data_IF_037754787342
#
_entry.id   IF_037754787342
#
_cell.length_a   1.000
_cell.length_b   1.000
_cell.length_c   1.000
_cell.angle_alpha   90.00
_cell.angle_beta   90.00
_cell.angle_gamma   90.00
#
_symmetry.space_group_name_H-M   'P 1'
#
loop_
_entity.id
_entity.type
_entity.pdbx_description
1 polymer ?
#
# COMPACT_ATOMS: atom_id res chain seq x y z
N UNK A 1 7.60 -14.33 -13.93
CA UNK A 1 9.22 -14.56 -13.25
C UNK A 1 9.09 -14.39 -12.18
N UNK A 2 10.51 -15.19 -11.51
CA UNK A 2 10.71 -15.27 -9.84
C UNK A 2 11.73 -14.52 -9.50
N UNK A 3 12.02 -13.90 -8.67
CA UNK A 3 13.29 -12.73 -8.30
C UNK A 3 14.41 -12.41 -9.01
N UNK A 4 13.63 -11.41 -9.88
CA UNK A 4 14.40 -10.79 -10.88
C UNK A 4 14.17 -9.27 -10.79
N UNK A 5 15.67 -8.63 -10.96
CA UNK A 5 15.34 -7.09 -11.30
C UNK A 5 14.56 -7.07 -12.60
N UNK A 6 13.51 -6.17 -12.40
CA UNK A 6 13.23 -5.01 -13.63
C UNK A 6 14.05 -5.16 -14.92
N UNK A 7 15.42 -4.09 -14.60
CA UNK A 7 16.38 -3.99 -15.46
C UNK A 7 17.24 -5.14 -16.44
N UNK A 8 17.01 -6.45 -16.11
CA UNK A 8 17.40 -8.01 -16.77
C UNK A 8 16.40 -7.61 -17.80
N UNK A 9 15.06 -7.24 -17.81
CA UNK A 9 14.16 -7.40 -18.76
C UNK A 9 13.75 -6.19 -19.41
N UNK A 10 13.67 -5.23 -19.07
CA UNK A 10 12.79 -4.03 -19.29
C UNK A 10 13.62 -3.63 -20.82
N UNK A 11 14.12 -4.13 -21.42
CA UNK A 11 14.62 -3.76 -22.67
C UNK A 11 13.94 -4.54 -23.46
N UNK A 12 12.93 -5.34 -23.21
CA UNK A 12 12.10 -6.05 -24.21
C UNK A 12 10.77 -5.84 -24.41
N UNK A 13 10.67 -5.85 -25.76
CA UNK A 13 9.31 -5.09 -26.23
C UNK A 13 8.23 -5.83 -26.13
N UNK A 14 7.44 -5.68 -24.71
CA UNK A 14 6.15 -5.99 -24.53
C UNK A 14 5.68 -4.67 -23.81
N UNK A 15 4.46 -4.92 -23.87
CA UNK A 15 3.26 -3.93 -23.17
C UNK A 15 3.33 -4.02 -21.37
N UNK A 16 3.47 -5.07 -21.00
CA UNK A 16 4.11 -5.68 -19.82
C UNK A 16 4.85 -6.40 -19.41
N UNK A 17 5.99 -6.82 -18.45
CA UNK A 17 6.70 -7.68 -18.15
C UNK A 17 5.95 -7.84 -16.45
N UNK A 18 5.94 -8.84 -16.09
CA UNK A 18 5.56 -9.61 -14.13
C UNK A 18 6.19 -10.66 -13.90
N UNK A 19 6.66 -9.37 -12.43
CA UNK A 19 7.62 -10.07 -12.20
C UNK A 19 7.29 -10.27 -10.62
N UNK A 20 7.28 -11.68 -9.73
CA UNK A 20 7.21 -12.39 -8.27
C UNK A 20 8.69 -12.23 -7.96
N UNK A 21 8.22 -11.75 -6.22
CA UNK A 21 9.41 -11.37 -5.67
C UNK A 21 9.12 -11.56 -4.22
N UNK A 22 10.22 -12.26 -3.63
CA UNK A 22 9.75 -12.47 -2.63
C UNK A 22 10.69 -11.69 -1.55
N UNK A 23 10.25 -10.86 -0.17
CA UNK A 23 11.16 -9.99 0.14
C UNK A 23 11.39 -10.42 2.10
N UNK A 24 12.69 -10.39 2.01
CA UNK A 24 13.25 -10.38 3.66
C UNK A 24 12.14 -9.08 4.25
N UNK A 25 11.88 -9.51 5.76
CA UNK A 25 11.14 -9.07 6.44
C UNK A 25 11.82 -7.78 7.11
N UNK A 26 11.10 -6.21 7.02
CA UNK A 26 11.90 -4.97 6.95
C UNK A 26 12.81 -4.63 6.15
N UNK A 27 12.80 -5.27 4.63
CA UNK A 27 13.54 -5.19 3.41
C UNK A 27 13.17 -3.55 3.01
N UNK A 28 13.85 -2.58 3.18
CA UNK A 28 13.69 -1.70 2.71
C UNK A 28 14.76 -1.06 1.04
N UNK A 29 13.47 -0.91 0.21
CA UNK A 29 14.10 -1.00 -1.05
C UNK A 29 14.21 1.05 -1.68
N UNK A 30 15.55 1.23 -1.65
CA UNK A 30 15.80 2.59 -1.32
C UNK A 30 15.14 3.41 -2.28
N UNK A 31 15.49 4.45 -2.51
CA UNK A 31 14.84 5.48 -3.44
C UNK A 31 15.71 5.02 -5.09
N UNK A 32 14.28 5.02 -5.75
CA UNK A 32 14.99 4.80 -6.88
C UNK A 32 13.41 4.96 -8.29
N UNK A 33 14.08 5.14 -9.16
CA UNK A 33 12.47 5.06 -10.23
C UNK A 33 12.44 4.06 -11.39
N UNK A 34 11.25 3.87 -12.23
CA UNK A 34 11.46 2.55 -13.50
C UNK A 34 10.72 3.45 -14.39
N UNK A 35 11.52 3.41 -15.69
CA UNK A 35 10.99 3.81 -16.99
C UNK A 35 9.42 3.72 -17.58
N UNK A 36 9.30 2.45 -16.75
CA UNK A 36 7.36 1.74 -16.90
C UNK A 36 6.62 2.41 -15.83
N UNK A 37 5.51 2.43 -15.82
CA UNK A 37 4.37 2.30 -14.73
C UNK A 37 4.55 0.84 -14.00
N UNK A 38 4.44 0.98 -12.37
CA UNK A 38 4.35 0.33 -11.79
C UNK A 38 3.23 -0.19 -10.88
N UNK A 39 2.69 -1.41 -10.99
CA UNK A 39 1.38 -2.04 -10.60
C UNK A 39 2.28 -2.85 -9.19
N UNK A 40 2.38 -2.75 -8.11
CA UNK A 40 3.20 -3.43 -6.88
C UNK A 40 2.15 -4.47 -6.01
N UNK A 41 1.79 -5.33 -6.32
CA UNK A 41 0.23 -6.31 -5.48
C UNK A 41 1.27 -7.04 -4.55
N UNK A 42 0.84 -6.92 -3.34
CA UNK A 42 1.01 -7.60 -2.15
C UNK A 42 0.00 -9.01 -1.57
N UNK A 43 0.81 -10.01 -2.05
CA UNK A 43 0.65 -10.96 -1.58
C UNK A 43 0.26 -11.21 -0.08
N UNK A 44 0.90 -10.93 0.51
CA UNK A 44 1.15 -10.88 1.81
C UNK A 44 1.66 -9.56 2.50
N UNK A 45 1.59 -9.38 3.80
CA UNK A 45 2.33 -8.29 4.51
C UNK A 45 1.48 -7.37 3.97
N UNK A 46 2.15 -5.80 4.47
CA UNK A 46 2.10 -4.74 4.05
C UNK A 46 3.63 -3.89 3.64
N UNK A 47 3.11 -3.33 2.56
CA UNK A 47 4.21 -2.10 1.80
C UNK A 47 4.30 -0.98 2.11
N UNK A 48 5.05 -0.29 2.74
CA UNK A 48 4.87 1.36 3.22
C UNK A 48 5.54 1.98 2.13
N UNK A 49 4.76 2.74 1.04
CA UNK A 49 5.62 3.09 -0.14
C UNK A 49 5.30 4.46 0.08
N UNK A 50 6.67 5.41 -0.38
CA UNK A 50 6.68 6.69 -0.10
C UNK A 50 7.52 7.55 -1.38
N UNK A 51 6.62 8.75 -1.61
CA UNK A 51 6.97 8.80 -2.90
C UNK A 51 6.78 10.67 -2.63
N UNK A 52 7.59 11.47 -4.04
CA UNK A 52 6.99 12.99 -3.59
C UNK A 52 5.91 13.99 -3.26
N UNK A 53 5.09 13.18 -3.16
CA UNK A 53 3.85 14.13 -2.64
C UNK A 53 3.11 13.36 -1.05
N UNK A 54 3.94 11.87 -0.44
CA UNK A 54 3.51 11.83 0.53
C UNK A 54 3.84 9.81 0.58
N UNK A 55 2.84 9.32 1.39
CA UNK A 55 3.30 7.95 1.88
C UNK A 55 1.92 7.33 1.66
N UNK A 56 2.30 5.62 1.35
CA UNK A 56 0.93 5.43 0.91
C UNK A 56 1.32 3.92 1.72
N UNK A 57 0.24 3.16 2.54
CA UNK A 57 0.40 2.20 2.83
C UNK A 57 -0.40 1.01 2.31
N UNK A 58 -0.07 -0.17 2.32
CA UNK A 58 -0.35 -1.23 1.02
C UNK A 58 -1.06 -2.72 1.43
N UNK A 59 -1.71 -2.72 1.81
CA UNK A 59 -2.05 -4.03 2.75
C UNK A 59 -2.40 -4.58 1.74
N UNK A 60 -1.58 -6.48 2.64
CA UNK A 60 -2.23 -7.78 1.79
C UNK A 60 -3.50 -7.74 0.83
N UNK A 61 -3.72 -8.25 0.03
CA UNK A 61 -4.17 -8.26 -1.14
C UNK A 61 -5.24 -6.87 -1.88
N UNK A 62 -3.95 -5.58 -1.44
CA UNK A 62 -4.10 -4.51 -2.31
C UNK A 62 -3.31 -4.39 -3.46
N UNK A 63 -2.82 -3.71 -4.10
CA UNK A 63 -1.77 -3.29 -4.65
C UNK A 63 -1.50 -1.76 -4.59
N UNK A 64 -0.29 -1.25 -5.20
CA UNK A 64 0.09 0.32 -5.31
C UNK A 64 0.45 0.52 -6.96
N UNK A 65 -0.43 1.77 -7.63
CA UNK A 65 -0.15 2.08 -8.43
C UNK A 65 0.96 3.59 -8.96
N UNK A 66 2.05 2.80 -9.24
CA UNK A 66 3.47 4.02 -9.23
C UNK A 66 3.21 4.45 -10.60
N UNK A 67 3.13 5.69 -10.93
CA UNK A 67 3.46 6.11 -12.66
C UNK A 67 5.31 6.33 -12.94
N UNK A 68 5.07 6.01 -14.13
CA UNK A 68 6.53 5.95 -14.58
C UNK A 68 7.51 6.97 -14.56
N UNK A 69 8.44 7.08 -14.48
CA UNK A 69 9.59 7.73 -13.80
C UNK A 69 9.57 8.48 -12.62
N UNK A 70 8.12 7.82 -11.67
CA UNK A 70 8.03 8.29 -10.39
C UNK A 70 8.79 7.70 -9.67
N UNK A 71 9.73 9.03 -8.57
CA UNK A 71 11.16 8.29 -7.49
C UNK A 71 10.09 7.99 -6.73
N UNK A 72 10.38 6.86 -6.11
CA UNK A 72 10.02 6.07 -4.59
C UNK A 72 10.59 5.24 -3.79
N UNK A 73 10.47 4.78 -2.91
CA UNK A 73 11.24 3.47 -2.12
C UNK A 73 9.99 3.07 -1.45
N UNK A 74 9.92 1.68 -1.03
CA UNK A 74 9.34 1.23 -0.29
C UNK A 74 10.03 -0.03 0.79
N UNK A 75 9.44 0.07 2.02
CA UNK A 75 9.88 -0.92 2.83
C UNK A 75 8.75 -2.07 3.18
N UNK A 76 9.03 -3.34 3.42
CA UNK A 76 8.28 -4.52 2.92
C UNK A 76 8.51 -5.26 4.38
N UNK A 77 7.20 -5.35 4.13
CA UNK A 77 7.04 -5.59 6.21
C UNK A 77 6.36 -7.54 5.77
N UNK A 78 7.28 -8.28 5.49
CA UNK A 78 6.46 -9.78 5.69
C UNK A 78 5.93 -9.80 4.32
N UNK A 79 6.42 -9.13 3.08
CA UNK A 79 6.04 -9.38 1.61
C UNK A 79 6.04 -9.83 0.85
N UNK A 80 5.48 -10.66 0.37
CA UNK A 80 5.96 -11.01 -0.99
C UNK A 80 4.93 -10.30 -2.54
N UNK A 81 5.03 -10.19 -3.24
CA UNK A 81 4.58 -9.31 -4.04
C UNK A 81 4.66 -10.02 -5.73
N UNK A 82 3.53 -9.25 -6.89
CA UNK A 82 3.26 -9.92 -7.71
C UNK A 82 3.71 -8.19 -8.42
N UNK A 83 4.62 -8.11 -9.12
CA UNK A 83 4.19 -6.44 -9.83
C UNK A 83 3.93 -6.45 -11.12
N UNK A 84 3.62 -6.16 -11.88
CA UNK A 84 3.38 -5.58 -13.09
C UNK A 84 4.62 -3.91 -13.78
N UNK A 85 5.36 -4.02 -14.45
CA UNK A 85 5.65 -2.97 -15.01
C UNK A 85 5.11 -2.70 -16.59
N UNK A 86 4.83 -1.76 -16.93
CA UNK A 86 3.90 -1.34 -17.64
C UNK A 86 4.27 -0.74 -18.67
N UNK A 87 4.13 -0.49 -20.19
CA UNK A 87 4.83 0.74 -21.20
C UNK A 87 4.13 1.76 -20.56
N UNK A 88 4.59 3.01 -20.79
CA UNK A 88 3.92 4.23 -20.75
C UNK A 88 2.67 4.36 -21.60
N UNK A 89 3.22 3.62 -22.99
CA UNK A 89 1.89 4.19 -23.58
C UNK A 89 0.63 3.28 -23.54
N UNK A 90 1.35 1.83 -22.96
CA UNK A 90 -0.25 1.02 -22.71
C UNK A 90 -0.74 1.07 -21.23
N UNK A 91 -0.58 2.28 -20.24
CA UNK A 91 -1.00 2.31 -18.77
C UNK A 91 -1.80 2.86 -19.14
N UNK A 92 -2.75 2.25 -17.96
CA UNK A 92 -4.21 2.40 -18.11
C UNK A 92 -4.69 3.32 -17.08
N UNK A 93 -3.91 3.77 -16.50
CA UNK A 93 -4.10 5.17 -15.59
C UNK A 93 -2.98 6.02 -15.21
N UNK A 94 -3.77 7.18 -15.01
CA UNK A 94 -3.16 8.48 -15.00
C UNK A 94 -2.05 8.47 -14.45
N UNK A 95 -0.96 9.06 -14.75
CA UNK A 95 0.56 9.46 -14.01
C UNK A 95 0.41 10.82 -13.47
N UNK A 96 -0.34 10.91 -12.83
CA UNK A 96 0.10 12.17 -11.81
C UNK A 96 0.27 12.04 -10.30
N UNK A 97 0.08 10.70 -9.89
CA UNK A 97 0.51 9.82 -8.43
C UNK A 97 0.23 8.99 -7.78
N UNK A 98 0.90 7.97 -7.42
CA UNK A 98 0.64 7.11 -6.62
C UNK A 98 -0.93 6.69 -6.18
N UNK A 99 -1.40 5.73 -6.41
CA UNK A 99 -2.48 5.17 -5.77
C UNK A 99 -2.85 3.69 -5.10
N UNK A 100 -3.01 3.40 -3.92
CA UNK A 100 -3.99 2.16 -3.64
C UNK A 100 -5.12 1.76 -4.62
N UNK A 101 -4.98 0.75 -4.74
CA UNK A 101 -5.92 0.07 -5.60
C UNK A 101 -6.25 -0.95 -4.67
N UNK A 102 -8.07 -1.34 -4.99
CA UNK A 102 -9.11 -2.36 -4.53
C UNK A 102 -8.32 -3.30 -5.59
N UNK A 103 -8.13 -4.97 -5.10
CA UNK A 103 -7.91 -5.56 -6.45
C UNK A 103 -9.13 -6.70 -6.07
N UNK A 104 -9.23 -6.33 -7.11
CA UNK A 104 -10.83 -8.02 -7.02
C UNK A 104 -10.09 -9.25 -7.52
N UNK A 105 -10.96 -10.11 -7.15
CA UNK A 105 -10.83 -11.48 -6.99
C UNK A 105 -10.52 -11.93 -8.90
N UNK A 106 -10.45 -11.35 -9.41
CA UNK A 106 -10.60 -11.59 -10.79
C UNK A 106 -9.37 -10.65 -10.96
N UNK A 107 -8.82 -9.68 -10.50
CA UNK A 107 -7.91 -8.92 -10.86
C UNK A 107 -6.23 -9.91 -10.01
N UNK A 108 -6.78 -10.24 -9.15
CA UNK A 108 -5.38 -11.28 -8.12
C UNK A 108 -5.36 -12.32 -9.00
N UNK A 109 -6.26 -13.24 -9.29
CA UNK A 109 -5.78 -14.53 -10.27
C UNK A 109 -5.03 -14.37 -11.40
N UNK A 110 -5.48 -12.91 -12.40
CA UNK A 110 -4.66 -12.38 -13.21
C UNK A 110 -3.66 -12.10 -13.05
N UNK A 111 -2.99 -11.47 -12.01
CA UNK A 111 -1.58 -10.67 -12.02
C UNK A 111 -1.00 -12.36 -10.99
N UNK A 112 -1.72 -13.62 -10.31
CA UNK A 112 -1.03 -14.55 -9.94
C UNK A 112 -0.26 -15.33 -11.09
N UNK A 113 -1.25 -15.64 -12.58
CA UNK A 113 -0.80 -16.15 -13.56
C UNK A 113 -0.06 -15.05 -14.51
N UNK A 114 0.23 -13.74 -14.68
CA UNK A 114 0.96 -13.03 -15.17
C UNK A 114 2.33 -12.98 -14.97
N UNK A 115 2.56 -13.59 -13.54
CA UNK A 115 4.03 -14.11 -13.40
C UNK A 115 4.82 -15.36 -13.53
N UNK A 116 3.45 -16.09 -14.20
CA UNK A 116 4.25 -17.66 -14.44
C UNK A 116 4.32 -17.60 -16.02
N UNK A 117 4.15 -16.80 -16.63
CA UNK A 117 4.48 -16.23 -18.07
C UNK A 117 5.96 -15.95 -18.50
N UNK A 118 6.10 -16.49 -19.51
CA UNK A 118 7.60 -16.03 -20.42
C UNK A 118 7.50 -15.12 -20.75
N UNK A 119 8.88 -13.96 -20.72
CA UNK A 119 8.94 -12.79 -20.84
C UNK A 119 8.71 -12.01 -22.10
N UNK A 120 8.46 -12.93 -22.85
CA UNK A 120 8.72 -12.73 -24.57
C UNK A 120 7.07 -13.40 -24.93
N UNK A 121 6.11 -13.68 -23.94
CA UNK A 121 4.92 -13.89 -24.28
C UNK A 121 4.45 -13.93 -25.85
N UNK A 122 3.51 -14.91 -26.30
CA UNK A 122 2.93 -14.83 -27.23
C UNK A 122 1.48 -13.71 -27.36
N UNK A 123 1.55 -12.68 -27.51
CA UNK A 123 0.73 -11.88 -27.81
C UNK A 123 -0.70 -11.71 -28.89
N UNK A 124 -0.44 -12.53 -29.75
CA UNK A 124 -1.54 -12.84 -30.30
C UNK A 124 -2.52 -14.42 -29.63
N UNK A 125 -1.91 -14.87 -28.44
CA UNK A 125 -2.42 -15.96 -28.23
C UNK A 125 -3.10 -15.68 -26.78
N UNK A 126 -2.67 -17.00 -25.69
CA UNK A 126 -3.46 -16.97 -24.53
C UNK A 126 -3.10 -15.93 -23.77
N UNK A 127 -1.49 -15.42 -23.43
CA UNK A 127 -0.99 -14.67 -22.96
C UNK A 127 -0.79 -13.07 -22.74
N UNK A 128 -1.03 -12.69 -24.43
CA UNK A 128 -1.98 -11.74 -24.67
C UNK A 128 -3.79 -11.33 -24.22
N UNK A 129 -4.45 -12.57 -24.72
CA UNK A 129 -5.51 -12.10 -24.11
C UNK A 129 -5.39 -11.45 -22.62
N UNK A 130 -4.45 -12.78 -21.43
CA UNK A 130 -4.55 -12.36 -20.29
C UNK A 130 -4.15 -10.86 -19.91
N UNK A 131 -3.18 -10.36 -20.62
CA UNK A 131 -2.58 -8.82 -20.37
C UNK A 131 -3.40 -8.12 -20.77
N UNK A 132 -4.60 -8.17 -21.94
CA UNK A 132 -5.39 -7.46 -22.54
C UNK A 132 -6.36 -7.04 -21.23
N UNK A 133 -6.90 -8.41 -20.63
CA UNK A 133 -7.66 -8.06 -19.56
C UNK A 133 -7.66 -7.66 -18.52
N UNK A 134 -6.31 -7.85 -17.98
CA UNK A 134 -5.44 -7.72 -16.74
C UNK A 134 -5.41 -5.66 -16.76
N UNK A 135 -5.13 -5.27 -17.41
CA UNK A 135 -5.13 -3.89 -17.95
C UNK A 135 -6.22 -3.25 -18.12
N UNK A 136 -7.66 -4.25 -18.29
CA UNK A 136 -8.67 -3.15 -18.26
C UNK A 136 -8.93 -3.63 -17.04
N UNK A 137 -8.99 -4.94 -16.06
CA UNK A 137 -9.23 -4.67 -14.40
C UNK A 137 -8.29 -3.86 -13.57
N UNK A 138 -6.85 -3.48 -14.00
CA UNK A 138 -6.54 -2.32 -13.13
C UNK A 138 -7.02 -1.30 -13.97
N UNK A 139 -7.80 -0.44 -14.86
CA UNK A 139 -7.97 0.60 -15.44
C UNK A 139 -9.39 0.70 -14.01
N UNK A 140 -10.45 -0.10 -14.13
CA UNK A 140 -11.25 -0.17 -13.57
C UNK A 140 -11.25 -0.49 -11.86
N UNK A 141 -10.16 -0.82 -11.39
CA UNK A 141 -9.57 -1.23 -10.37
C UNK A 141 -10.31 0.25 -8.98
N UNK A 142 -10.99 -0.12 -8.27
CA UNK A 142 -11.39 1.82 -7.49
C UNK A 142 -9.70 1.77 -6.53
N UNK A 143 -9.80 3.26 -6.96
CA UNK A 143 -8.80 3.75 -5.56
C UNK A 143 -9.20 3.93 -3.86
N UNK A 144 -8.25 3.22 -2.91
CA UNK A 144 -8.26 2.94 -1.50
C UNK A 144 -7.81 4.70 -1.06
N UNK A 145 -8.47 5.28 0.26
CA UNK A 145 -7.94 6.60 0.97
C UNK A 145 -6.69 6.27 1.83
N UNK A 146 -5.62 5.17 1.26
CA UNK A 146 -4.67 5.03 1.85
C UNK A 146 -3.16 5.91 1.96
N UNK A 147 -3.59 6.68 1.07
CA UNK A 147 -2.47 8.15 1.40
C UNK A 147 -2.29 9.06 2.23
N UNK A 148 -1.08 9.08 2.94
CA UNK A 148 -1.31 10.05 4.01
C UNK A 148 -0.10 11.58 3.10
N UNK A 149 -0.77 12.15 2.80
CA UNK A 149 -0.41 13.81 2.71
C UNK A 149 -0.03 14.11 3.98
N UNK A 150 1.35 15.21 3.19
CA UNK A 150 2.77 15.72 4.14
C UNK A 150 2.56 16.96 3.44
N UNK A 151 2.65 17.66 4.31
CA UNK A 151 2.35 19.21 4.54
C UNK A 151 3.96 19.91 3.63
N UNK A 152 4.45 20.10 3.05
CA UNK A 152 6.25 19.86 2.24
C UNK A 152 6.44 21.44 2.57
N UNK A 153 5.49 22.19 2.15
CA UNK A 153 5.57 23.70 2.10
C UNK A 153 5.50 23.98 3.43
N UNK A 154 4.99 23.49 4.75
CA UNK A 154 5.20 23.99 5.80
C UNK A 154 6.06 23.20 6.65
N UNK A 155 7.20 23.21 7.23
CA UNK A 155 8.12 22.63 7.89
C UNK A 155 7.64 22.41 9.07
N UNK A 156 6.89 23.47 9.99
CA UNK A 156 6.69 23.55 11.31
C UNK A 156 5.45 21.99 11.48
N UNK A 157 4.33 22.17 10.76
CA UNK A 157 3.83 21.45 10.64
C UNK A 157 3.98 20.23 9.67
N UNK A 158 4.69 19.70 9.24
CA UNK A 158 5.62 18.69 8.60
C UNK A 158 6.13 18.00 9.57
N UNK A 159 6.91 18.73 10.83
CA UNK A 159 7.82 17.99 11.79
C UNK A 159 6.83 17.41 13.47
N UNK A 160 5.04 17.97 12.81
CA UNK A 160 4.56 17.35 13.86
C UNK A 160 3.91 16.09 12.96
N UNK A 161 3.63 16.19 12.31
CA UNK A 161 3.29 14.99 10.70
C UNK A 161 4.10 13.93 11.04
N UNK A 162 5.18 14.06 10.75
CA UNK A 162 6.31 13.26 10.96
C UNK A 162 6.62 12.95 12.82
N UNK A 163 6.53 13.14 13.27
CA UNK A 163 6.36 12.86 14.76
C UNK A 163 5.02 12.18 14.97
N UNK A 164 4.08 12.77 15.13
CA UNK A 164 2.77 11.77 14.92
C UNK A 164 2.46 10.32 14.16
N UNK A 165 3.41 10.34 13.26
CA UNK A 165 3.41 8.72 12.35
C UNK A 165 4.13 8.47 13.10
N UNK A 166 5.07 8.55 13.79
CA UNK A 166 6.29 7.43 14.79
C UNK A 166 5.05 6.71 15.87
N UNK A 167 3.96 7.89 16.39
CA UNK A 167 3.35 7.23 16.98
C UNK A 167 1.80 7.75 17.17
N UNK A 168 0.98 7.05 16.36
CA UNK A 168 -0.13 7.83 15.87
C UNK A 168 -0.90 6.91 16.71
N UNK A 169 -1.84 8.36 17.21
CA UNK A 169 -3.46 7.58 18.27
C UNK A 169 -4.27 8.74 17.28
N UNK A 170 -5.42 7.82 17.53
CA UNK A 170 -6.75 8.09 17.57
C UNK A 170 -7.13 9.43 18.28
N UNK A 171 -7.01 9.52 19.84
CA UNK A 171 -7.43 10.70 20.85
C UNK A 171 -6.63 11.45 20.59
N UNK A 172 -5.68 11.75 19.50
CA UNK A 172 -4.88 13.09 19.41
C UNK A 172 -5.99 13.98 19.34
N UNK A 173 -5.39 15.26 19.58
CA UNK A 173 -7.02 16.67 19.56
C UNK A 173 -6.03 17.76 18.93
N UNK A 174 -6.71 18.58 17.92
CA UNK A 174 -5.85 20.06 17.33
C UNK A 174 -5.48 20.78 18.05
N UNK A 175 -6.15 20.83 19.41
CA UNK A 175 -5.61 21.56 20.58
C UNK A 175 -4.48 21.70 21.08
N UNK A 176 -4.16 20.29 20.72
CA UNK A 176 -2.53 20.11 21.39
C UNK A 176 -1.02 21.05 19.89
N UNK A 177 -1.69 20.52 19.17
CA UNK A 177 -1.27 20.73 17.99
C UNK A 177 -1.22 22.18 18.09
N UNK A 178 -2.33 22.81 17.74
CA UNK A 178 -2.71 24.29 17.98
C UNK A 178 -1.36 25.39 18.38
N UNK A 179 -1.76 24.75 19.78
CA UNK A 179 -0.76 24.90 20.89
C UNK A 179 0.79 25.04 20.58
N UNK A 180 1.52 23.82 20.43
CA UNK A 180 2.54 23.71 19.82
C UNK A 180 3.21 24.83 18.42
N UNK A 181 2.46 25.01 17.70
CA UNK A 181 2.37 25.92 16.66
C UNK A 181 2.14 27.40 17.08
N UNK A 182 1.58 27.68 18.28
CA UNK A 182 0.93 29.18 18.66
C UNK A 182 0.34 29.66 17.40
N UNK A 183 -0.61 28.77 17.23
CA UNK A 183 -1.72 29.59 16.65
C UNK A 183 -3.23 28.87 17.20
N UNK A 184 -4.52 29.14 16.74
CA UNK A 184 -5.54 29.13 17.03
C UNK A 184 -6.03 27.64 16.35
N UNK A 185 -6.79 26.76 17.16
CA UNK A 185 -7.48 25.87 16.48
C UNK A 185 -7.75 25.82 15.14
N UNK A 186 -8.60 26.61 14.75
CA UNK A 186 -9.40 27.83 13.90
C UNK A 186 -8.20 27.61 12.73
N UNK A 187 -7.14 28.46 13.29
CA UNK A 187 -6.07 28.51 11.90
C UNK A 187 -5.43 27.22 11.87
N UNK A 188 -5.21 26.43 13.16
CA UNK A 188 -4.23 24.96 12.55
C UNK A 188 -5.26 24.58 11.84
N UNK A 189 -6.58 24.27 11.40
CA UNK A 189 -7.38 23.94 10.85
C UNK A 189 -7.09 24.41 9.32
N UNK A 190 -7.55 25.40 9.05
CA UNK A 190 -7.09 26.06 7.90
C UNK A 190 -5.98 25.34 7.41
N UNK A 191 -4.43 26.01 7.82
CA UNK A 191 -3.41 25.73 7.30
C UNK A 191 -3.16 24.05 6.67
N UNK A 192 -4.16 23.37 8.29
CA UNK A 192 -3.65 21.82 7.62
C UNK A 192 -4.93 21.33 6.15
N UNK A 193 -5.94 21.98 5.98
CA UNK A 193 -6.56 21.76 5.23
C UNK A 193 -6.10 22.31 3.60
N UNK A 194 -5.53 23.59 3.85
CA UNK A 194 -4.49 24.42 2.88
C UNK A 194 -3.17 23.23 2.11
N UNK A 195 -2.51 22.86 3.07
CA UNK A 195 -1.50 22.30 2.82
C UNK A 195 -1.64 20.57 2.60
N UNK A 196 -2.31 20.05 2.95
CA UNK A 196 -2.74 18.71 3.31
C UNK A 196 -4.14 18.35 2.34
N UNK A 197 -4.85 19.02 2.16
CA UNK A 197 -5.99 18.91 1.46
C UNK A 197 -7.23 17.53 2.33
N UNK A 198 -6.71 17.61 3.40
CA UNK A 198 -7.86 16.27 4.46
C UNK A 198 -7.93 17.31 5.75
N UNK A 199 -8.71 17.46 6.69
CA UNK A 199 -9.22 17.81 7.74
C UNK A 199 -8.17 16.88 8.36
N UNK A 200 -7.90 17.62 9.93
CA UNK A 200 -7.25 16.49 11.13
C UNK A 200 -7.47 15.34 11.02
N UNK A 201 -8.94 15.76 10.93
CA UNK A 201 -9.40 13.82 11.92
C UNK A 201 -8.85 12.59 10.82
N UNK A 202 -9.83 13.33 9.35
CA UNK A 202 -9.65 12.13 8.12
C UNK A 202 -8.16 11.78 8.06
N UNK A 203 -6.71 12.74 8.17
CA UNK A 203 -5.57 12.33 8.19
C UNK A 203 -5.25 11.94 9.12
N UNK A 204 -5.18 11.77 10.52
CA UNK A 204 -5.51 11.39 11.94
C UNK A 204 -5.76 9.69 12.14
N UNK A 205 -6.72 10.10 11.36
CA UNK A 205 -7.88 8.10 11.21
C UNK A 205 -6.87 7.44 10.14
N UNK A 206 -6.40 8.46 8.72
CA UNK A 206 -5.59 7.26 8.48
C UNK A 206 -4.19 6.90 8.40
N UNK A 207 -3.43 8.06 9.25
CA UNK A 207 -2.11 7.79 9.56
C UNK A 207 -2.41 6.51 11.02
N UNK A 208 -3.83 6.18 11.99
CA UNK A 208 -3.95 5.17 12.74
C UNK A 208 -4.24 4.12 12.22
N UNK A 209 -4.33 3.97 10.86
CA UNK A 209 -5.43 2.93 10.19
C UNK A 209 -3.94 1.87 9.26
N UNK A 210 -3.09 3.49 8.98
CA UNK A 210 -1.37 2.90 8.49
C UNK A 210 -1.03 1.89 9.19
N UNK A 211 -0.72 2.67 10.62
CA UNK A 211 -0.11 1.47 11.53
C UNK A 211 -0.70 0.75 12.02
N UNK A 212 -1.96 0.42 12.12
CA UNK A 212 -2.82 -0.88 12.11
C UNK A 212 -2.43 -1.92 11.51
N UNK A 213 -2.64 -1.34 10.25
CA UNK A 213 -2.33 -2.38 9.44
C UNK A 213 -0.82 -2.75 9.20
N UNK A 214 -0.01 -2.30 9.22
CA UNK A 214 1.61 -2.94 9.43
C UNK A 214 1.57 -3.94 11.04
N UNK A 215 0.78 -3.26 12.26
CA UNK A 215 1.07 -4.43 13.26
C UNK A 215 0.27 -5.02 12.97
N UNK A 216 -1.30 -5.56 12.62
CA UNK A 216 -1.85 -6.41 12.29
C UNK A 216 -1.11 -7.44 11.48
N UNK A 217 -0.15 -7.11 9.85
CA UNK A 217 0.23 -7.78 9.30
C UNK A 217 1.61 -8.56 9.96
N UNK A 218 1.69 -7.94 11.30
CA UNK A 218 3.55 -8.47 12.13
C UNK A 218 1.84 -9.77 13.40
N UNK A 219 0.95 -9.69 13.26
CA UNK A 219 0.27 -10.79 14.09
C UNK A 219 -0.02 -10.33 15.21
N UNK A 220 -0.07 -8.57 15.20
CA UNK A 220 -0.61 -8.18 16.73
C UNK A 220 -2.02 -8.46 16.77
N UNK A 221 -2.31 -8.90 17.88
CA UNK A 221 -3.96 -9.15 17.75
C UNK A 221 -4.80 -7.69 17.55
N UNK A 222 -5.71 -7.79 16.96
CA UNK A 222 -7.12 -6.63 16.89
C UNK A 222 -7.17 -6.10 18.25
N UNK A 223 -7.37 -6.30 18.97
CA UNK A 223 -7.78 -6.14 20.79
C UNK A 223 -6.32 -4.90 21.38
N UNK A 224 -4.83 -5.54 21.00
CA UNK A 224 -3.96 -4.73 21.16
C UNK A 224 -4.03 -3.67 20.32
N UNK A 225 -3.50 -3.63 19.03
CA UNK A 225 -3.72 -2.14 18.37
C UNK A 225 -4.80 -1.46 18.04
N UNK A 226 -6.03 -1.41 18.58
CA UNK A 226 -7.05 -0.87 19.34
C UNK A 226 -6.69 0.09 20.29
N UNK A 227 -6.41 -1.00 21.44
CA UNK A 227 -6.05 -0.07 22.20
C UNK A 227 -4.30 1.03 22.44
N UNK A 228 -3.85 0.30 21.96
CA UNK A 228 -2.43 1.24 21.55
C UNK A 228 -2.15 2.05 20.76
N UNK A 229 -3.73 2.03 19.72
CA UNK A 229 -3.53 3.50 18.53
C UNK A 229 -4.90 4.00 19.52
N UNK A 230 -5.43 4.00 20.85
CA UNK A 230 -6.05 4.73 21.84
C UNK A 230 -7.74 5.12 21.28
N UNK A 231 -7.98 3.77 20.67
CA UNK A 231 -9.69 3.63 20.19
C UNK A 231 -10.68 3.28 21.93
N UNK A 232 -11.15 3.69 22.05
CA UNK A 232 -12.51 3.29 23.24
C UNK A 232 -12.37 1.68 23.35
N UNK A 233 -12.75 1.16 21.97
CA UNK A 233 -13.18 -0.06 22.41
C UNK A 233 -12.64 -0.90 20.61
N UNK A 234 -11.96 -2.06 21.12
CA UNK A 234 -12.04 -3.14 19.67
C UNK A 234 -13.24 -2.59 18.77
N UNK A 235 -14.24 -2.87 19.30
CA UNK A 235 -15.33 -3.02 18.11
C UNK A 235 -15.54 -1.47 17.58
N UNK A 236 -14.91 -0.34 18.01
CA UNK A 236 -15.11 1.15 17.19
C UNK A 236 -14.02 0.64 16.51
N UNK A 237 -13.02 0.36 16.77
CA UNK A 237 -11.65 0.20 16.03
C UNK A 237 -11.57 -0.74 14.43
N UNK A 238 -12.67 -1.93 14.50
CA UNK A 238 -13.16 -2.84 13.94
C UNK A 238 -14.01 -1.86 12.81
N UNK A 239 -14.94 -1.17 13.01
CA UNK A 239 -15.87 -0.44 12.34
C UNK A 239 -15.37 0.43 11.43
N UNK A 240 -14.47 1.13 12.22
CA UNK A 240 -13.57 2.14 11.28
C UNK A 240 -12.81 1.69 10.26
N UNK A 241 -11.85 -0.03 10.50
CA UNK A 241 -12.08 -0.53 9.39
C UNK A 241 -12.02 -1.47 8.59
N UNK A 242 -13.87 -1.44 9.02
CA UNK A 242 -14.54 -2.23 8.01
C UNK A 242 -15.18 -0.76 6.92
N UNK A 243 -15.35 0.41 7.50
CA UNK A 243 -15.65 1.28 7.08
C UNK A 243 -14.73 1.76 5.58
N UNK A 244 -13.90 2.02 6.06
CA UNK A 244 -12.28 2.31 5.18
C UNK A 244 -12.31 1.38 3.97
N UNK A 245 -12.27 0.32 4.42
CA UNK A 245 -11.56 -1.07 3.39
C UNK A 245 -12.69 -1.93 3.08
N UNK A 246 -13.53 -1.93 3.22
CA UNK A 246 -14.74 -2.70 3.09
C UNK A 246 -14.87 -4.13 3.80
N UNK A 247 -13.71 -4.51 4.63
CA UNK A 247 -13.25 -5.78 5.62
C UNK A 247 -13.00 -5.52 6.94
N UNK A 248 -13.01 -7.02 7.99
CA UNK A 248 -12.76 -6.37 9.28
C UNK A 248 -11.61 -6.60 9.71
N UNK A 249 -10.56 -6.25 10.74
CA UNK A 249 -9.11 -5.97 10.62
C UNK A 249 -8.87 -7.60 10.76
N UNK A 250 -9.56 -8.86 11.26
CA UNK A 250 -9.13 -10.08 11.22
C UNK A 250 -9.05 -10.45 9.76
N UNK A 251 -9.72 -10.22 9.14
CA UNK A 251 -9.43 -10.49 7.44
C UNK A 251 -7.81 -9.65 6.83
N UNK A 252 -7.43 -9.17 7.74
CA UNK A 252 -6.27 -8.38 7.37
C UNK A 252 -4.87 -8.92 8.65
N UNK A 253 -5.28 -9.84 9.56
CA UNK A 253 -3.91 -10.39 9.94
C UNK A 253 -3.40 -11.23 9.34
N UNK A 254 -2.11 -11.37 9.62
CA UNK A 254 -1.26 -12.30 9.43
C UNK A 254 -1.81 -13.91 9.46
N UNK A 255 -1.79 -15.11 8.47
CA UNK A 255 -2.77 -16.23 8.73
C UNK A 255 -1.18 -16.74 9.52
N UNK A 256 -1.67 -16.96 10.44
CA UNK A 256 -0.40 -18.06 11.72
C UNK A 256 -0.60 -19.19 10.50
N UNK A 257 0.94 -19.41 10.11
CA UNK A 257 1.31 -21.15 9.32
C UNK A 257 -0.03 -21.95 10.56
N UNK A 258 -0.77 -22.67 9.73
CA UNK A 258 -1.14 -23.71 10.50
C UNK A 258 -0.08 -24.68 11.22
N UNK A 259 0.30 -25.02 12.30
CA UNK A 259 1.38 -26.01 12.54
C UNK A 259 1.05 -27.19 12.39
N UNK A 260 1.80 -27.84 11.16
CA UNK A 260 1.42 -28.84 10.48
C UNK A 260 1.07 -30.09 11.22
N UNK A 261 0.50 -30.51 11.05
CA UNK A 261 -0.16 -32.13 11.27
C UNK A 261 1.23 -33.05 11.47
N UNK A 262 1.84 -33.22 12.07
CA UNK A 262 2.79 -34.40 12.44
C UNK A 262 1.78 -35.45 11.73
N UNK A 263 2.23 -35.93 10.51
CA UNK A 263 2.50 -36.92 9.64
C UNK A 263 2.61 -38.47 11.22
N UNK A 264 2.11 -39.39 11.57
CA UNK A 264 2.29 -40.39 12.21
C UNK A 264 3.36 -40.82 11.31
N UNK A 265 4.10 -41.40 12.08
CA UNK A 265 5.22 -42.43 11.15
C UNK A 265 4.78 -43.74 10.95
N UNK A 266 4.54 -44.45 9.86
CA UNK A 266 4.30 -45.90 9.44
C UNK A 266 5.71 -46.78 9.49
N UNK A 267 5.53 -47.42 10.81
CA UNK A 267 6.48 -48.55 10.84
C UNK A 267 6.59 -49.59 9.93
#
# INVERSE_FOLDING_TARGET
>A
MKNQSVDAVDHLDRAVLAIGTDYADGQLLSWHHHRRAQLLYGVTGVMQVSAGAGAWVVPSGQAVWIPAGMAHQVRMLGVSTRSLYIEPASAPRPAAQCEVLAVSALLRELLLQAVEMPPEYDEQGRDGALVTLLLHEVARAPSLPLHIPLPRDDAALLALCERFLAAPRIDARPQAWARSLHVSERTLQRRFRQAIGLSFAQWRQRACLAQALAALAQGVPVTTVALDLGYDSPGAFSTMVRRVLGRPPSALAARQPVAGHNAPACL
#
